data_IF_585665223742
#
_entry.id   IF_585665223742
#
_cell.length_a   1.000
_cell.length_b   1.000
_cell.length_c   1.000
_cell.angle_alpha   90.00
_cell.angle_beta   90.00
_cell.angle_gamma   90.00
#
_symmetry.space_group_name_H-M   'P 1'
#
loop_
_entity.id
_entity.type
_entity.pdbx_description
1 polymer ?
#
# COMPACT_ATOMS: atom_id res chain seq x y z
N UNK A 1 24.96 10.75 3.00
CA UNK A 1 23.39 10.43 3.90
C UNK A 1 22.60 12.02 3.24
N UNK A 2 21.81 11.81 2.37
CA UNK A 2 21.25 12.53 1.60
C UNK A 2 19.78 12.68 3.00
N UNK A 3 19.79 13.30 4.02
CA UNK A 3 18.23 13.72 4.98
C UNK A 3 16.90 13.32 4.17
N UNK A 4 16.36 12.63 4.88
CA UNK A 4 14.79 12.56 4.40
C UNK A 4 13.97 13.90 4.34
N UNK A 5 13.10 14.01 3.51
CA UNK A 5 12.08 14.91 3.24
C UNK A 5 11.14 15.14 4.18
N UNK A 6 10.99 15.72 4.96
CA UNK A 6 9.59 15.85 6.49
C UNK A 6 9.28 17.39 5.76
N UNK A 7 8.01 16.81 5.90
CA UNK A 7 6.80 18.20 6.19
C UNK A 7 5.48 17.67 6.79
N UNK A 8 4.80 18.71 7.38
CA UNK A 8 3.39 18.44 7.78
C UNK A 8 2.11 17.75 6.34
N UNK A 9 1.42 16.99 7.05
CA UNK A 9 0.16 16.72 5.74
C UNK A 9 -0.59 17.12 6.32
N UNK A 10 -2.04 16.82 5.72
CA UNK A 10 -3.29 17.18 6.02
C UNK A 10 -4.35 16.78 7.39
N UNK A 11 -3.44 15.81 7.66
CA UNK A 11 -4.53 15.46 9.42
C UNK A 11 -3.18 16.52 10.43
N UNK A 12 -4.30 16.62 11.53
CA UNK A 12 -4.01 17.67 12.51
C UNK A 12 -2.46 16.83 13.70
N UNK A 13 -1.57 17.30 13.58
CA UNK A 13 -0.17 16.50 13.83
C UNK A 13 0.24 15.43 13.07
N UNK A 14 0.07 15.17 11.71
CA UNK A 14 0.45 14.26 10.75
C UNK A 14 1.33 14.70 9.91
N UNK A 15 2.79 14.39 9.98
CA UNK A 15 3.93 14.57 9.34
C UNK A 15 4.01 13.18 8.46
N UNK A 16 4.79 13.21 7.13
CA UNK A 16 5.16 12.91 6.18
C UNK A 16 6.46 12.79 5.97
N UNK A 17 7.31 11.58 6.03
CA UNK A 17 8.75 11.15 5.93
C UNK A 17 9.06 11.10 4.00
N UNK A 18 9.40 11.43 3.41
CA UNK A 18 10.06 10.69 2.12
C UNK A 18 11.49 10.15 2.43
N UNK A 19 11.96 8.39 2.12
CA UNK A 19 13.11 8.19 2.57
C UNK A 19 13.94 8.43 0.75
N UNK A 20 15.27 8.59 0.78
CA UNK A 20 15.78 7.87 -0.42
C UNK A 20 15.20 6.80 -0.47
N UNK A 21 15.44 6.55 -1.49
CA UNK A 21 15.86 5.11 -2.95
C UNK A 21 16.95 3.93 -2.46
N UNK A 22 16.42 2.93 -2.21
CA UNK A 22 17.03 2.07 -1.59
C UNK A 22 17.17 0.87 -2.17
N UNK A 23 17.79 -0.37 -2.43
CA UNK A 23 17.20 -2.08 -2.19
C UNK A 23 16.11 -2.39 -1.69
N UNK A 24 15.32 -3.15 -2.43
CA UNK A 24 14.11 -3.17 -1.25
C UNK A 24 14.34 -3.84 -0.02
N UNK A 25 15.02 -4.78 0.26
CA UNK A 25 15.87 -5.51 1.65
C UNK A 25 15.84 -4.09 2.71
N UNK A 26 16.97 -3.85 1.95
CA UNK A 26 17.27 -2.27 2.71
C UNK A 26 16.11 -1.52 2.95
N UNK A 27 15.26 -0.97 2.12
CA UNK A 27 14.18 -0.05 2.17
C UNK A 27 13.03 -0.81 3.31
N UNK A 28 13.14 -2.13 3.49
CA UNK A 28 11.96 -2.17 4.25
C UNK A 28 12.57 -2.06 5.66
N UNK A 29 14.39 -2.44 5.72
CA UNK A 29 14.96 -2.60 7.36
C UNK A 29 14.68 -0.79 7.83
N UNK A 30 15.39 0.45 6.56
CA UNK A 30 14.84 1.45 6.87
C UNK A 30 13.30 2.03 7.25
N UNK A 31 12.67 1.45 6.83
CA UNK A 31 11.09 1.59 7.42
C UNK A 31 11.14 1.15 8.98
N UNK A 32 11.28 -0.24 9.40
CA UNK A 32 11.13 -0.80 10.64
C UNK A 32 11.74 0.34 11.51
N UNK A 33 13.04 0.43 11.18
CA UNK A 33 14.08 1.66 12.55
C UNK A 33 13.54 2.48 12.07
N UNK A 34 13.14 3.39 10.91
CA UNK A 34 12.56 4.53 11.33
C UNK A 34 11.57 4.29 12.14
N UNK A 35 10.11 3.41 12.04
CA UNK A 35 9.36 3.58 13.23
C UNK A 35 9.54 3.42 14.69
N UNK A 36 10.72 2.88 14.72
CA UNK A 36 11.35 2.35 15.89
C UNK A 36 11.78 3.95 16.83
N UNK A 37 12.89 4.70 15.65
CA UNK A 37 13.26 5.20 16.38
C UNK A 37 12.24 6.78 16.43
N UNK A 38 11.27 6.65 15.89
CA UNK A 38 10.16 8.11 15.94
C UNK A 38 9.25 7.45 17.36
N UNK A 39 9.05 6.51 17.64
CA UNK A 39 8.26 6.18 18.58
C UNK A 39 9.70 6.64 20.04
N UNK A 40 10.40 5.78 20.01
CA UNK A 40 11.71 6.33 20.75
C UNK A 40 12.01 7.55 21.24
N UNK A 41 11.96 8.89 20.34
CA UNK A 41 12.46 9.91 20.25
C UNK A 41 10.92 10.67 20.90
N UNK A 42 9.63 9.87 20.08
CA UNK A 42 8.21 10.69 20.84
C UNK A 42 8.37 10.05 22.65
N UNK A 43 8.40 9.53 22.75
CA UNK A 43 7.95 8.44 24.10
C UNK A 43 9.01 9.55 25.26
N UNK A 44 10.63 10.00 24.33
CA UNK A 44 11.67 10.41 25.21
C UNK A 44 11.07 11.99 25.51
N UNK A 45 10.37 12.41 24.23
CA UNK A 45 9.88 13.76 24.31
C UNK A 45 8.45 13.89 24.94
N UNK A 46 7.96 12.47 25.73
CA UNK A 46 6.85 12.80 26.14
C UNK A 46 5.43 13.35 25.20
N UNK A 47 5.37 12.64 24.09
CA UNK A 47 4.61 12.63 23.54
C UNK A 47 4.14 11.24 22.66
N UNK A 48 3.05 10.43 22.09
CA UNK A 48 3.04 9.32 20.90
C UNK A 48 3.17 9.77 19.61
N UNK A 49 3.78 8.66 19.10
CA UNK A 49 3.85 8.87 17.96
C UNK A 49 2.96 7.21 17.73
N UNK A 50 2.07 7.33 16.39
CA UNK A 50 1.07 6.45 15.69
C UNK A 50 0.84 6.18 14.69
N UNK A 51 1.16 4.93 14.23
CA UNK A 51 1.57 4.75 12.67
C UNK A 51 0.35 3.75 12.25
N UNK A 52 -0.88 4.01 12.81
CA UNK A 52 -2.17 3.75 12.84
C UNK A 52 -2.73 4.19 11.78
N UNK A 53 -3.49 3.28 10.75
CA UNK A 53 -3.23 3.75 8.91
C UNK A 53 -4.65 4.82 9.22
N UNK A 54 -5.87 4.65 10.32
CA UNK A 54 -6.54 5.88 10.82
C UNK A 54 -7.13 6.11 11.78
N UNK A 55 -5.76 6.98 12.57
CA UNK A 55 -5.88 6.95 14.04
C UNK A 55 -7.13 8.32 14.77
N UNK A 56 -7.88 9.19 13.57
CA UNK A 56 -8.71 9.94 13.95
C UNK A 56 -9.61 9.80 12.94
N UNK A 57 -10.99 9.56 13.27
CA UNK A 57 -12.08 8.94 12.01
C UNK A 57 -12.20 9.84 11.27
N UNK A 58 -11.98 11.45 12.04
CA UNK A 58 -12.58 12.79 10.91
C UNK A 58 -11.42 13.81 10.43
N UNK A 59 -10.00 12.59 10.27
CA UNK A 59 -8.98 13.42 9.63
C UNK A 59 -8.45 12.53 8.65
N UNK A 60 -7.75 13.13 7.78
CA UNK A 60 -6.68 12.07 7.24
C UNK A 60 -6.14 10.85 7.57
N UNK A 61 -6.05 9.78 6.59
CA UNK A 61 -5.69 8.64 7.12
C UNK A 61 -3.75 9.02 6.63
N UNK A 62 -3.17 8.13 7.16
CA UNK A 62 -1.59 7.56 7.11
C UNK A 62 -1.67 6.46 6.43
N UNK A 63 -0.94 6.60 4.94
CA UNK A 63 -0.06 5.62 3.63
C UNK A 63 1.07 5.59 3.96
N UNK A 64 1.57 4.45 3.39
CA UNK A 64 2.71 4.03 3.12
C UNK A 64 2.88 3.58 1.60
N UNK A 65 3.36 4.91 1.12
CA UNK A 65 3.60 4.58 -0.35
C UNK A 65 4.45 3.79 -0.98
N UNK A 66 4.48 2.93 -1.54
CA UNK A 66 5.59 2.18 -2.06
C UNK A 66 6.35 2.61 -3.38
N UNK A 67 6.92 3.42 -3.31
CA UNK A 67 7.63 3.51 -4.73
C UNK A 67 8.62 2.88 -5.37
N UNK A 68 8.45 2.74 -6.61
CA UNK A 68 9.44 1.51 -7.35
C UNK A 68 9.54 2.00 -8.78
N UNK A 69 11.15 1.69 -8.89
CA UNK A 69 11.75 2.16 -10.31
C UNK A 69 12.59 0.83 -10.86
N UNK A 70 12.15 0.50 -12.48
CA UNK A 70 13.03 -0.38 -12.38
C UNK A 70 14.46 -0.33 -13.48
N UNK A 71 14.98 -0.81 -13.51
CA UNK A 71 16.08 -0.31 -14.35
C UNK A 71 16.59 -1.96 -15.10
N UNK A 72 17.00 -1.74 -16.39
CA UNK A 72 17.74 -2.56 -17.17
C UNK A 72 18.48 -1.68 -17.93
N UNK A 73 20.14 -1.94 -17.78
CA UNK A 73 21.12 -1.92 -18.45
C UNK A 73 21.40 -0.27 -18.38
N UNK A 74 21.12 0.11 -17.57
CA UNK A 74 21.65 1.28 -16.98
C UNK A 74 20.10 2.63 -17.06
N UNK A 75 19.58 1.75 -17.74
CA UNK A 75 18.46 2.66 -17.98
C UNK A 75 16.86 2.70 -16.99
N UNK A 76 16.36 3.65 -16.53
CA UNK A 76 14.98 3.52 -16.31
C UNK A 76 13.83 2.92 -16.65
N UNK A 77 13.39 2.03 -16.76
CA UNK A 77 12.13 1.70 -17.83
C UNK A 77 10.79 2.63 -17.34
N UNK A 78 10.50 3.20 -16.73
CA UNK A 78 9.70 4.29 -16.17
C UNK A 78 9.96 5.86 -16.91
N UNK A 79 10.61 5.53 -17.42
CA UNK A 79 11.04 6.67 -18.22
C UNK A 79 10.25 7.44 -19.25
N UNK A 80 10.04 8.40 -19.46
CA UNK A 80 8.90 8.37 -21.04
C UNK A 80 7.28 7.59 -20.93
N UNK A 81 7.09 7.35 -22.34
CA UNK A 81 5.95 7.03 -22.07
C UNK A 81 5.74 5.19 -22.05
N UNK A 82 5.17 4.81 -21.34
CA UNK A 82 4.73 3.02 -20.87
C UNK A 82 4.11 2.52 -22.08
N UNK A 83 4.26 1.85 -22.51
CA UNK A 83 3.67 0.98 -23.49
C UNK A 83 2.91 -0.15 -22.69
N UNK A 84 2.20 -0.49 -23.16
CA UNK A 84 1.15 -1.07 -22.34
C UNK A 84 2.07 -3.11 -22.53
N UNK A 85 2.62 -3.00 -23.11
CA UNK A 85 2.96 -4.17 -23.31
C UNK A 85 4.56 -4.22 -23.24
N UNK A 86 5.36 -3.12 -22.75
CA UNK A 86 6.47 -3.13 -22.06
C UNK A 86 6.71 -3.69 -20.96
N UNK A 87 8.10 -3.98 -20.47
CA UNK A 87 8.38 -4.32 -19.05
C UNK A 87 7.86 -3.63 -18.25
N UNK A 88 7.87 -2.04 -18.22
CA UNK A 88 7.19 -1.35 -17.38
C UNK A 88 5.75 -1.77 -17.13
N UNK A 89 5.22 -1.65 -18.10
CA UNK A 89 3.77 -1.92 -18.54
C UNK A 89 3.01 -3.52 -17.74
N UNK A 90 4.23 -4.30 -18.19
CA UNK A 90 3.97 -5.75 -17.85
C UNK A 90 4.10 -5.84 -16.54
N UNK A 91 4.70 -4.98 -15.42
CA UNK A 91 4.99 -5.24 -14.27
C UNK A 91 3.72 -4.60 -13.51
N UNK A 92 3.47 -2.91 -13.99
CA UNK A 92 2.19 -2.60 -13.18
C UNK A 92 0.98 -3.10 -13.79
N UNK A 93 0.96 -3.86 -14.54
CA UNK A 93 -0.22 -4.87 -15.01
C UNK A 93 -0.27 -5.77 -14.03
N UNK A 94 0.98 -6.73 -13.44
CA UNK A 94 0.85 -7.58 -12.59
C UNK A 94 0.48 -7.05 -11.11
N UNK A 95 1.06 -5.77 -10.42
CA UNK A 95 0.83 -5.06 -9.50
C UNK A 95 -0.63 -5.05 -9.45
N UNK A 96 -1.39 -4.60 -10.37
CA UNK A 96 -2.71 -4.34 -10.75
C UNK A 96 -3.13 -5.39 -10.59
N UNK A 97 -3.10 -6.38 -11.14
CA UNK A 97 -3.94 -7.66 -11.34
C UNK A 97 -3.73 -8.49 -9.97
N UNK A 98 -3.05 -8.55 -8.96
CA UNK A 98 -2.90 -9.14 -7.88
C UNK A 98 -3.31 -8.33 -6.70
N UNK A 99 -3.55 -7.12 -6.94
CA UNK A 99 -3.37 -5.82 -5.79
C UNK A 99 -4.39 -6.26 -4.56
N UNK A 100 -5.45 -7.06 -5.43
CA UNK A 100 -6.58 -7.47 -4.20
C UNK A 100 -6.37 -8.51 -3.42
N UNK A 101 -5.78 -9.31 -3.45
CA UNK A 101 -5.32 -10.60 -2.57
C UNK A 101 -3.61 -10.18 -2.09
N UNK A 102 -3.32 -8.76 -2.60
CA UNK A 102 -2.19 -8.49 -1.28
C UNK A 102 -3.16 -7.29 -0.46
N UNK A 103 -3.93 -6.98 -0.64
CA UNK A 103 -4.86 -6.19 0.01
C UNK A 103 -4.44 -6.72 1.94
N UNK A 104 -4.52 -7.57 1.89
CA UNK A 104 -4.60 -8.32 3.83
C UNK A 104 -2.94 -8.32 3.80
N UNK A 105 -1.99 -8.10 3.09
CA UNK A 105 -0.60 -7.92 4.05
C UNK A 105 0.12 -6.49 4.18
N UNK A 106 -0.85 -5.74 2.77
CA UNK A 106 -0.21 -4.32 3.05
C UNK A 106 -1.40 -3.63 4.09
N UNK A 107 -2.51 -4.01 4.17
CA UNK A 107 -3.31 -3.56 5.04
C UNK A 107 -4.05 -4.15 5.98
N UNK A 108 -3.46 -4.59 7.26
CA UNK A 108 -3.56 -5.82 7.98
C UNK A 108 -4.19 -5.74 8.71
N UNK A 109 -4.90 -4.49 8.82
CA UNK A 109 -5.83 -4.33 10.20
C UNK A 109 -7.35 -3.80 9.90
N UNK A 110 -8.15 -4.25 10.51
CA UNK A 110 -9.93 -3.94 10.45
C UNK A 110 -9.59 -2.14 10.34
N UNK A 111 -8.89 -1.22 10.86
CA UNK A 111 -9.00 0.19 10.35
C UNK A 111 -8.20 0.80 9.22
N UNK A 112 -7.26 -0.56 8.53
CA UNK A 112 -6.94 -0.04 7.19
C UNK A 112 -8.10 0.42 6.63
N UNK A 113 -9.07 -0.40 6.09
CA UNK A 113 -10.07 -0.59 5.25
C UNK A 113 -11.25 1.07 5.42
N UNK A 114 -10.98 1.50 6.63
CA UNK A 114 -11.51 3.17 7.24
C UNK A 114 -10.59 4.13 6.34
N UNK A 115 -9.30 3.44 5.46
CA UNK A 115 -8.73 4.89 4.76
C UNK A 115 -9.33 4.61 3.45
N UNK A 116 -9.78 3.65 2.68
CA UNK A 116 -10.37 3.45 1.44
C UNK A 116 -11.05 4.32 0.89
N UNK A 117 -11.02 4.92 -0.35
CA UNK A 117 -11.81 6.13 -1.10
C UNK A 117 -11.60 7.67 -0.34
N UNK A 118 -11.22 7.48 0.79
CA UNK A 118 -11.31 9.29 1.39
C UNK A 118 -9.35 9.45 1.59
N UNK A 119 -9.31 10.87 1.36
CA UNK A 119 -8.39 11.72 1.96
C UNK A 119 -7.27 11.39 1.55
N UNK A 120 -7.03 10.62 -0.41
CA UNK A 120 -6.48 10.67 -1.21
C UNK A 120 -5.94 9.45 -1.11
N UNK A 121 -6.62 7.94 -0.16
CA UNK A 121 -6.23 6.84 -0.18
C UNK A 121 -7.44 6.47 -1.45
N UNK A 122 -6.83 5.60 -2.48
CA UNK A 122 -7.43 4.98 -3.69
C UNK A 122 -8.64 3.66 -3.46
N UNK A 123 -9.26 3.60 -3.65
CA UNK A 123 -10.57 2.28 -3.73
C UNK A 123 -10.04 1.33 -5.08
N UNK A 124 -10.31 2.22 -5.91
CA UNK A 124 -10.03 1.68 -7.06
C UNK A 124 -8.79 0.95 -7.71
N UNK A 125 -9.49 -0.21 -8.39
CA UNK A 125 -7.84 -1.02 -8.79
C UNK A 125 -8.05 -0.28 -10.39
N UNK A 126 -6.73 1.04 -10.53
CA UNK A 126 -6.62 1.52 -11.46
C UNK A 126 -5.28 2.50 -11.65
N UNK A 127 -4.66 2.80 -12.90
CA UNK A 127 -3.87 3.83 -12.98
C UNK A 127 -3.67 4.52 -13.93
N UNK A 128 -2.86 6.14 -13.56
CA UNK A 128 -2.85 7.26 -14.38
C UNK A 128 -1.24 7.77 -14.36
N UNK A 129 -1.34 9.09 -14.97
CA UNK A 129 -0.60 9.49 -14.67
C UNK A 129 -0.56 10.80 -14.10
N UNK A 130 -0.32 11.33 -12.79
CA UNK A 130 -0.19 12.53 -12.12
C UNK A 130 -1.62 12.11 -11.10
N UNK A 131 -2.90 11.58 -11.25
CA UNK A 131 -4.04 11.77 -10.38
C UNK A 131 -3.98 10.64 -9.12
N UNK A 132 -4.61 11.19 -8.12
CA UNK A 132 -3.79 10.79 -6.37
C UNK A 132 -4.94 10.02 -6.29
N UNK A 133 -5.80 10.05 -6.76
CA UNK A 133 -7.17 8.66 -6.58
C UNK A 133 -7.28 7.72 -7.32
N UNK A 134 -5.73 7.16 -7.74
CA UNK A 134 -5.46 5.86 -8.94
C UNK A 134 -4.32 5.06 -8.08
N UNK A 135 -4.78 3.46 -8.02
CA UNK A 135 -3.96 2.65 -7.01
C UNK A 135 -2.44 2.71 -6.96
N UNK A 136 -2.16 2.85 -8.57
CA UNK A 136 -0.65 3.16 -9.45
C UNK A 136 -1.05 4.38 -9.92
N UNK A 137 -0.12 5.43 -9.32
CA UNK A 137 -0.06 6.86 -10.03
C UNK A 137 2.02 6.81 -10.48
N UNK A 138 1.78 7.30 -11.53
CA UNK A 138 3.32 7.57 -12.20
C UNK A 138 3.57 8.86 -12.39
N UNK A 139 4.42 9.51 -10.64
CA UNK A 139 4.50 10.55 -10.88
C UNK A 139 5.22 11.16 -12.38
N UNK A 140 4.85 12.85 -12.52
CA UNK A 140 5.81 13.67 -13.39
C UNK A 140 6.96 14.03 -12.81
N UNK A 141 7.62 12.99 -13.35
CA UNK A 141 9.24 13.80 -13.08
C UNK A 141 10.14 13.00 -14.21
N UNK A 142 11.66 12.79 -14.30
CA UNK A 142 12.59 12.50 -15.40
C UNK A 142 13.88 12.12 -14.63
N UNK A 143 14.28 11.23 -15.72
CA UNK A 143 15.53 10.43 -14.88
C UNK A 143 15.42 9.59 -13.86
N UNK A 144 16.25 9.42 -13.29
CA UNK A 144 16.48 8.36 -12.25
C UNK A 144 14.95 8.55 -11.28
N UNK A 145 14.51 9.77 -11.38
CA UNK A 145 13.18 9.79 -9.94
C UNK A 145 12.30 9.34 -11.02
N UNK A 146 12.03 8.93 -12.39
CA UNK A 146 11.31 7.86 -12.77
C UNK A 146 10.57 6.65 -12.15
N UNK A 147 9.72 6.64 -11.45
CA UNK A 147 9.02 5.81 -11.02
C UNK A 147 7.02 5.46 -10.73
N UNK A 148 7.05 4.26 -10.36
CA UNK A 148 5.79 3.85 -9.94
C UNK A 148 5.29 4.12 -8.60
N UNK A 149 4.13 4.86 -7.82
CA UNK A 149 3.63 4.58 -7.06
C UNK A 149 2.35 3.82 -6.64
N UNK A 150 2.58 3.28 -5.43
CA UNK A 150 1.25 2.29 -5.30
C UNK A 150 1.00 2.72 -4.14
N UNK A 151 -0.42 3.33 -4.14
CA UNK A 151 -1.01 4.01 -2.98
C UNK A 151 -1.90 3.76 -1.70
N UNK A 152 -1.96 2.22 -2.15
CA UNK A 152 -3.23 1.50 -1.11
C UNK A 152 -2.20 1.21 0.44
N UNK A 153 -0.76 0.46 0.31
CA UNK A 153 -0.67 0.13 1.31
C UNK A 153 -0.45 1.28 2.47
N UNK A 154 -0.59 0.91 3.66
CA UNK A 154 -0.28 1.58 5.24
C UNK A 154 0.96 1.44 5.85
N UNK A 155 1.36 2.37 7.31
CA UNK A 155 2.18 1.94 7.99
C UNK A 155 2.04 0.74 8.54
N UNK A 156 0.87 0.23 8.96
CA UNK A 156 0.81 -1.08 9.42
C UNK A 156 1.47 -2.37 9.06
N UNK A 157 1.60 -1.94 7.83
CA UNK A 157 1.87 -3.31 7.21
C UNK A 157 3.66 -4.07 7.58
N UNK A 158 3.60 -4.88 7.69
CA UNK A 158 5.40 -5.52 7.61
C UNK A 158 5.68 -5.05 6.30
N UNK A 159 6.34 -4.28 6.13
CA UNK A 159 7.49 -3.97 5.02
C UNK A 159 8.28 -5.11 4.36
N UNK A 160 8.77 -6.00 4.48
CA UNK A 160 9.32 -7.24 3.90
C UNK A 160 8.77 -7.73 3.16
N UNK A 161 6.99 -7.85 3.73
CA UNK A 161 6.26 -8.67 3.00
C UNK A 161 5.61 -7.64 1.97
N UNK A 162 5.01 -6.81 2.47
CA UNK A 162 4.50 -5.98 0.90
C UNK A 162 5.21 -5.31 0.26
N UNK A 163 6.33 -4.99 0.14
CA UNK A 163 7.59 -5.03 -0.68
C UNK A 163 7.55 -6.01 -1.48
N UNK A 164 7.91 -7.05 -0.75
CA UNK A 164 8.09 -8.53 -1.28
C UNK A 164 7.09 -9.34 -2.13
N UNK A 165 5.98 -8.67 -1.96
CA UNK A 165 4.75 -9.62 -2.82
C UNK A 165 4.86 -8.69 -3.85
N UNK A 166 4.85 -7.04 -3.41
CA UNK A 166 4.59 -6.53 -5.14
C UNK A 166 5.42 -6.71 -5.68
N UNK A 167 7.06 -6.79 -5.35
CA UNK A 167 7.94 -7.20 -6.73
C UNK A 167 7.47 -8.33 -6.92
N UNK A 168 6.92 -9.52 -6.31
CA UNK A 168 6.58 -10.56 -6.96
C UNK A 168 5.23 -10.76 -7.70
N UNK A 169 4.35 -9.83 -7.59
CA UNK A 169 3.03 -9.49 -8.51
C UNK A 169 3.44 -8.82 -9.84
N UNK A 170 4.69 -8.09 -9.46
CA UNK A 170 4.77 -6.78 -10.80
C UNK A 170 6.12 -8.24 -11.95
N UNK A 171 6.86 -8.84 -11.37
CA UNK A 171 7.50 -10.22 -11.78
C UNK A 171 6.54 -11.11 -12.39
N UNK A 172 5.21 -11.23 -11.92
CA UNK A 172 4.47 -12.13 -12.27
C UNK A 172 3.84 -11.49 -13.56
N UNK A 173 3.32 -10.23 -13.81
CA UNK A 173 3.74 -9.74 -14.73
C UNK A 173 3.86 -9.58 -15.96
N UNK A 174 5.00 -9.25 -15.55
CA UNK A 174 6.09 -9.41 -16.82
C UNK A 174 6.82 -10.82 -17.36
N UNK A 175 6.67 -12.04 -16.35
CA UNK A 175 6.57 -13.45 -16.75
C UNK A 175 5.70 -13.73 -17.69
N UNK A 176 4.71 -13.50 -17.48
CA UNK A 176 3.75 -13.91 -18.08
C UNK A 176 2.93 -12.54 -19.40
N UNK A 177 3.79 -11.39 -19.72
CA UNK A 177 3.42 -10.84 -20.40
C UNK A 177 2.44 -10.07 -20.49
N UNK A 178 1.72 -9.45 -18.95
CA UNK A 178 0.13 -8.95 -19.05
C UNK A 178 -0.28 -7.52 -19.97
N UNK A 179 -0.63 -7.47 -20.13
CA UNK A 179 -0.75 -6.06 -21.40
C UNK A 179 -1.53 -5.07 -20.01
N UNK A 180 -0.82 -4.01 -19.53
CA UNK A 180 -1.53 -2.75 -18.95
C UNK A 180 -2.50 -2.47 -19.38
N UNK A 181 -4.02 -1.87 -18.22
CA UNK A 181 -5.21 -1.48 -19.02
C UNK A 181 -4.70 -0.14 -19.51
N UNK A 182 -5.71 0.68 -20.02
CA UNK A 182 -5.72 2.03 -20.10
C UNK A 182 -5.86 3.14 -19.23
N UNK A 183 -5.27 3.74 -19.19
CA UNK A 183 -5.05 5.12 -17.85
C UNK A 183 -6.63 5.67 -17.29
N UNK A 184 -6.81 5.41 -16.29
CA UNK A 184 -8.02 6.12 -15.67
C UNK A 184 -7.82 7.94 -15.58
N UNK A 185 -8.19 8.66 -15.89
CA UNK A 185 -7.72 9.85 -16.08
C UNK A 185 -8.98 10.92 -15.05
N UNK A 186 -10.03 10.21 -14.42
CA UNK A 186 -10.85 10.87 -14.28
C UNK A 186 -10.41 11.14 -12.28
N UNK A 187 -11.04 11.77 -11.65
CA UNK A 187 -10.94 11.86 -10.01
C UNK A 187 -11.86 10.83 -9.22
N UNK A 188 -11.29 9.88 -9.07
CA UNK A 188 -12.25 8.49 -8.31
C UNK A 188 -12.83 8.78 -7.02
N UNK A 189 -12.28 9.79 -6.32
CA UNK A 189 -12.72 9.87 -5.07
C UNK A 189 -14.34 10.89 -4.91
N UNK A 190 -14.55 10.79 -6.14
CA UNK A 190 -16.35 11.27 -7.06
C UNK A 190 -16.70 9.98 -7.17
N UNK A 191 -17.44 9.46 -6.50
CA UNK A 191 -18.31 7.32 -6.85
C UNK A 191 -18.66 7.96 -8.38
N UNK A 192 -19.27 9.10 -8.42
CA UNK A 192 -20.17 9.16 -9.79
C UNK A 192 -19.35 9.00 -11.26
N UNK A 193 -17.90 9.27 -10.81
CA UNK A 193 -17.08 9.49 -11.85
C UNK A 193 -16.29 7.85 -12.22
N UNK A 194 -16.56 6.90 -11.65
CA UNK A 194 -16.53 5.50 -11.30
C UNK A 194 -17.26 4.85 -11.87
N UNK A 195 -18.72 5.20 -11.81
CA UNK A 195 -20.18 4.62 -12.68
C UNK A 195 -19.52 4.49 -14.65
N UNK A 196 -20.14 3.70 -14.14
CA UNK A 196 -19.78 3.09 -16.55
C UNK A 196 -18.30 2.37 -16.25
N UNK A 197 -17.56 2.50 -15.56
CA UNK A 197 -16.08 1.94 -16.02
C UNK A 197 -15.57 0.59 -15.61
N UNK A 198 -16.37 -0.21 -15.19
CA UNK A 198 -16.53 -0.97 -14.72
C UNK A 198 -14.57 -2.01 -14.01
N UNK A 199 -15.03 -0.92 -12.94
CA UNK A 199 -13.69 -1.06 -12.06
C UNK A 199 -13.70 -1.99 -10.92
N UNK A 200 -12.87 -2.76 -11.20
CA UNK A 200 -12.73 -3.72 -9.80
C UNK A 200 -12.60 -2.49 -8.44
N UNK A 201 -12.80 -3.05 -7.25
CA UNK A 201 -12.59 -2.12 -6.04
C UNK A 201 -11.90 -3.38 -5.60
N UNK A 202 -10.61 -2.54 -4.53
CA UNK A 202 -9.73 -3.14 -3.36
C UNK A 202 -11.06 -3.59 -2.33
N UNK A 203 -10.80 -4.63 -1.78
CA UNK A 203 -11.48 -5.23 -0.85
C UNK A 203 -11.94 -4.51 -0.02
N UNK A 204 -13.06 -3.99 0.85
CA UNK A 204 -14.46 -3.37 1.62
C UNK A 204 -13.61 -3.56 2.98
N UNK A 205 -12.82 -4.80 3.34
CA UNK A 205 -12.65 -5.38 4.69
C UNK A 205 -11.43 -6.17 5.14
N UNK A 206 -11.01 -6.47 5.88
CA UNK A 206 -9.95 -7.46 6.12
C UNK A 206 -10.67 -9.21 5.77
N UNK A 207 -11.40 -9.23 6.29
CA UNK A 207 -12.29 -10.59 6.28
C UNK A 207 -12.35 -10.64 4.39
N UNK A 208 -12.78 -9.62 3.39
CA UNK A 208 -12.96 -9.98 2.11
C UNK A 208 -11.23 -9.84 1.70
N UNK A 209 -10.46 -9.16 2.17
CA UNK A 209 -9.09 -9.67 1.79
C UNK A 209 -8.28 -10.94 2.15
N UNK A 210 -8.66 -11.20 3.31
CA UNK A 210 -8.60 -12.91 3.73
C UNK A 210 -8.86 -13.60 2.68
N UNK A 211 -10.43 -13.07 2.57
CA UNK A 211 -10.70 -14.31 1.47
C UNK A 211 -9.83 -13.84 0.21
N UNK A 212 -10.12 -12.93 -0.46
CA UNK A 212 -9.11 -12.81 -1.58
C UNK A 212 -8.17 -13.52 -1.90
N UNK A 213 -6.88 -13.24 -0.69
CA UNK A 213 -5.62 -14.28 -0.46
C UNK A 213 -5.92 -15.33 -0.15
N UNK A 214 -7.06 -16.85 0.20
CA UNK A 214 -6.81 -17.33 0.30
C UNK A 214 -7.15 -18.34 -1.06
N UNK A 215 -8.14 -17.49 -1.82
CA UNK A 215 -8.34 -17.98 -3.38
C UNK A 215 -7.03 -17.98 -4.26
N UNK A 216 -5.89 -16.95 -4.13
CA UNK A 216 -5.48 -16.85 -4.73
C UNK A 216 -4.02 -17.75 -5.14
N UNK A 217 -4.34 -18.30 -6.35
CA UNK A 217 -2.84 -19.02 -6.88
C UNK A 217 -1.69 -18.27 -7.00
N UNK A 218 -1.85 -16.86 -7.22
CA UNK A 218 -0.48 -16.22 -7.29
C UNK A 218 0.06 -16.83 -5.72
N UNK A 219 -0.42 -16.19 -4.60
CA UNK A 219 -0.06 -16.42 -3.49
C UNK A 219 0.15 -17.55 -3.13
N UNK A 220 -0.06 -18.72 -2.97
CA UNK A 220 -0.06 -19.75 -3.08
C UNK A 220 1.15 -20.35 -3.76
N UNK A 221 2.14 -20.04 -5.02
CA UNK A 221 3.05 -20.38 -5.65
C UNK A 221 4.25 -19.67 -4.95
N UNK A 222 3.73 -17.94 -4.34
CA UNK A 222 5.17 -17.52 -3.90
C UNK A 222 5.29 -16.97 -2.24
N UNK A 223 4.29 -17.52 -1.54
CA UNK A 223 4.49 -18.05 0.12
C UNK A 223 4.54 -19.32 0.31
N UNK A 224 5.28 -19.16 1.17
CA UNK A 224 4.99 -20.98 1.99
C UNK A 224 4.13 -21.19 2.51
N UNK A 225 3.30 -22.62 2.22
CA UNK A 225 1.79 -22.80 2.59
C UNK A 225 1.95 -22.39 4.60
N UNK A 226 2.56 -22.74 4.99
CA UNK A 226 2.72 -22.59 6.83
C UNK A 226 2.32 -21.41 6.86
N UNK A 227 2.99 -20.10 6.25
CA UNK A 227 3.19 -19.09 6.39
C UNK A 227 1.90 -18.57 6.45
N UNK A 228 1.55 -18.69 5.14
CA UNK A 228 0.34 -18.20 4.26
C UNK A 228 -1.11 -18.67 5.23
N UNK A 229 -1.15 -19.72 6.22
CA UNK A 229 -2.30 -20.52 7.07
C UNK A 229 -2.07 -19.67 8.24
N UNK A 230 -0.64 -19.40 8.76
CA UNK A 230 -0.47 -18.78 10.09
C UNK A 230 -0.86 -17.41 9.97
N UNK A 231 -0.83 -16.76 8.54
CA UNK A 231 -0.78 -15.55 8.70
C UNK A 231 -2.76 -15.22 8.84
N UNK A 232 -3.17 -15.52 7.68
CA UNK A 232 -4.36 -16.14 7.87
C UNK A 232 -5.81 -16.03 8.43
N UNK A 233 -4.86 -17.02 9.74
CA UNK A 233 -5.74 -17.37 10.60
C UNK A 233 -5.67 -16.34 12.12
N UNK A 234 -4.48 -15.82 11.59
CA UNK A 234 -3.78 -14.98 12.85
C UNK A 234 -5.26 -13.65 12.50
N UNK A 235 -4.96 -13.08 11.34
CA UNK A 235 -6.15 -11.74 10.33
C UNK A 235 -7.39 -12.05 10.67
N UNK A 236 -7.98 -13.44 10.58
CA UNK A 236 -9.31 -13.46 11.09
C UNK A 236 -9.63 -13.99 12.25
N UNK A 237 -8.81 -14.03 13.24
CA UNK A 237 -8.88 -13.73 14.95
C UNK A 237 -9.08 -12.05 15.37
N UNK A 238 -8.47 -11.08 15.03
CA UNK A 238 -8.45 -9.42 14.58
C UNK A 238 -9.76 -8.92 14.45
N UNK A 239 -10.74 -9.92 13.22
CA UNK A 239 -11.90 -9.80 12.61
C UNK A 239 -12.96 -10.20 13.64
N UNK A 240 -12.65 -10.93 14.32
CA UNK A 240 -13.72 -11.77 15.32
C UNK A 240 -13.54 -10.91 16.51
N UNK A 241 -12.28 -10.90 16.87
CA UNK A 241 -12.27 -10.16 18.29
C UNK A 241 -12.52 -8.44 18.23
N UNK A 242 -12.34 -7.72 17.28
CA UNK A 242 -13.22 -6.70 16.91
C UNK A 242 -14.90 -6.89 16.96
N UNK A 243 -15.25 -7.97 16.49
CA UNK A 243 -17.03 -8.27 16.20
C UNK A 243 -17.23 -8.56 17.51
N UNK A 244 -16.53 -8.85 18.26
CA UNK A 244 -17.47 -9.09 19.53
C UNK A 244 -16.80 -7.97 20.44
N UNK A 245 -16.10 -6.88 20.46
CA UNK A 245 -15.83 -5.71 21.04
C UNK A 245 -17.15 -5.22 21.34
N UNK A 246 -17.38 -4.46 22.74
CA UNK A 246 -18.85 -3.62 22.87
C UNK A 246 -18.43 -2.79 22.43
N UNK A 247 -17.30 -1.81 22.08
CA UNK A 247 -17.16 -0.62 21.76
C UNK A 247 -15.48 -0.79 20.52
N UNK A 248 -16.06 -1.49 19.29
CA UNK A 248 -15.09 -1.28 18.28
C UNK A 248 -13.58 -0.22 18.59
N UNK A 249 -13.90 1.16 18.54
CA UNK A 249 -13.23 2.23 18.11
C UNK A 249 -12.23 2.35 19.46
N UNK A 250 -12.88 2.02 20.69
CA UNK A 250 -12.31 1.64 22.23
C UNK A 250 -11.50 0.45 21.82
N UNK A 251 -11.67 -0.67 21.36
CA UNK A 251 -11.04 -1.81 21.04
C UNK A 251 -9.28 -1.16 20.07
N UNK A 252 -10.29 -0.96 19.20
CA UNK A 252 -8.90 -0.04 18.18
C UNK A 252 -7.90 0.80 18.71
N UNK A 253 -8.42 1.47 19.76
CA UNK A 253 -7.57 2.53 20.20
C UNK A 253 -6.66 1.84 20.92
N UNK A 254 -7.10 1.03 22.08
CA UNK A 254 -6.32 -0.29 23.40
C UNK A 254 -5.15 -1.13 22.87
N UNK A 255 -5.79 -1.39 21.66
CA UNK A 255 -4.85 -2.87 20.99
C UNK A 255 -3.73 -2.68 20.18
N UNK A 256 -4.03 -1.17 18.91
CA UNK A 256 -3.64 -0.85 17.87
C UNK A 256 -2.86 -0.06 18.10
N UNK A 257 -3.56 1.24 18.48
CA UNK A 257 -3.14 2.68 18.78
C UNK A 257 -1.69 2.79 19.16
N UNK A 258 -1.24 1.95 19.92
CA UNK A 258 -0.19 1.92 20.83
C UNK A 258 1.42 0.81 20.39
N UNK A 259 0.51 -0.30 19.83
CA UNK A 259 1.28 -1.00 19.32
C UNK A 259 2.05 -0.57 17.66
N UNK A 260 0.74 0.28 16.95
CA UNK A 260 1.42 0.39 15.50
C UNK A 260 2.04 1.77 15.44
#
# INVERSE_FOLDING_TARGET
>A
CALPICHHESGNGQNEIDCHHAGPLKTADNVMMFKQIVRAIATRSGIHASFLPKPLPDQAGSGLHINLSLYMDGRNLFEGDIAPDSIAGSFMAGVLAHSRELTVFTNPLPNSYQRFGCDEAPRYVSWSRQNRSQLVRIPQVKGDNCRMELRSPDPACNPYLAIGLVLAAGLDGIENRMVLSAPVNKNLFDPSMAEGLGLETLPASLEEAVQAAEESEFLRRVLPEQLATRYFTEELKRCEALKHASDPAEYERTHYFNAI
#
